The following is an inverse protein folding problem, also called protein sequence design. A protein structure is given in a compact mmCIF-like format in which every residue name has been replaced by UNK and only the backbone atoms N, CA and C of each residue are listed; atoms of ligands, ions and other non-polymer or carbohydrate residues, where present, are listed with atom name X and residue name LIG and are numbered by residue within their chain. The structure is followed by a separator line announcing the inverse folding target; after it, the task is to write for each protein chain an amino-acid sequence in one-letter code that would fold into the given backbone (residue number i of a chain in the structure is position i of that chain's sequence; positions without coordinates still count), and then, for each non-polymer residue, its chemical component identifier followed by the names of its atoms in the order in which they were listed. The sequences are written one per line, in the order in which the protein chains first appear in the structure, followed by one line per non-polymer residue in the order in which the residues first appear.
data_IF_827658131813
#
_entry.id   IF_827658131813
#
_cell.length_a   1.000
_cell.length_b   1.000
_cell.length_c   1.000
_cell.angle_alpha   90.00
_cell.angle_beta   90.00
_cell.angle_gamma   90.00
#
_symmetry.space_group_name_H-M   'P 1'
#
loop_
_entity.id
_entity.type
_entity.pdbx_description
1 polymer ?
#
# COMPACT_ATOMS: atom_id res chain seq x y z
N UNK A 1 12.38 19.38 -10.98
CA UNK A 1 12.97 18.16 -10.72
C UNK A 1 12.69 17.73 -8.86
N UNK A 2 11.74 17.69 -8.11
CA UNK A 2 11.87 16.62 -6.65
C UNK A 2 11.59 15.38 -7.04
N UNK A 3 12.88 14.62 -6.16
CA UNK A 3 13.42 13.14 -6.51
C UNK A 3 11.98 12.63 -5.95
N UNK A 4 11.68 11.34 -6.65
CA UNK A 4 11.00 10.47 -5.75
C UNK A 4 11.40 9.42 -4.45
N UNK A 5 12.62 10.11 -3.80
CA UNK A 5 12.71 10.20 -3.10
C UNK A 5 12.07 10.67 -1.70
N UNK A 6 11.48 11.83 -1.97
CA UNK A 6 10.91 12.52 -1.11
C UNK A 6 9.31 12.16 -0.65
N UNK A 7 8.92 11.78 -1.60
CA UNK A 7 7.19 10.80 -1.52
C UNK A 7 7.36 9.45 -0.42
N UNK A 8 8.75 8.80 -0.96
CA UNK A 8 8.91 7.67 -0.03
C UNK A 8 9.35 7.47 1.10
N UNK A 9 9.40 8.95 1.67
CA UNK A 9 10.03 9.25 2.77
C UNK A 9 8.86 10.06 3.85
N UNK A 10 8.24 10.60 2.99
CA UNK A 10 6.28 11.00 3.55
C UNK A 10 5.59 9.45 3.95
N UNK A 11 5.64 8.78 3.03
CA UNK A 11 4.87 7.19 3.03
C UNK A 11 6.28 6.54 4.58
N UNK A 12 7.33 6.31 4.16
CA UNK A 12 7.73 6.15 5.06
C UNK A 12 7.97 6.55 6.88
N UNK A 13 7.88 7.95 6.81
CA UNK A 13 7.39 8.65 8.19
C UNK A 13 5.74 8.09 8.91
N UNK A 14 4.84 8.02 7.76
CA UNK A 14 3.54 7.57 8.25
C UNK A 14 3.73 6.15 8.82
N UNK A 15 4.32 5.18 8.02
CA UNK A 15 4.61 3.92 8.38
C UNK A 15 5.39 3.78 10.08
N UNK A 16 6.59 5.01 9.73
CA UNK A 16 7.12 5.14 11.27
C UNK A 16 6.33 5.60 12.13
N UNK A 17 5.02 6.58 11.92
CA UNK A 17 4.24 6.75 13.20
C UNK A 17 3.43 5.39 13.44
N UNK A 18 2.87 4.85 12.63
CA UNK A 18 2.46 3.63 12.50
C UNK A 18 2.74 2.61 13.48
N UNK A 19 4.27 2.30 12.91
CA UNK A 19 5.25 1.50 13.54
C UNK A 19 5.33 1.95 14.77
N UNK A 20 5.47 3.53 15.07
CA UNK A 20 5.76 4.13 16.26
C UNK A 20 5.25 3.47 17.35
N UNK A 21 3.94 3.62 17.23
CA UNK A 21 3.16 3.20 18.13
C UNK A 21 2.82 1.42 18.65
N UNK A 22 3.50 0.81 17.82
CA UNK A 22 3.95 -0.30 17.89
C UNK A 22 4.77 -1.02 19.85
N UNK A 23 5.34 0.35 19.70
CA UNK A 23 6.53 0.33 21.17
C UNK A 23 5.23 0.51 22.40
N UNK A 24 3.92 0.73 22.20
CA UNK A 24 3.80 1.91 23.26
C UNK A 24 2.60 0.99 23.91
N UNK A 25 2.89 0.55 24.94
CA UNK A 25 1.89 -0.32 26.73
C UNK A 25 0.91 1.08 26.47
N UNK A 26 -0.16 0.67 26.65
CA UNK A 26 -1.38 1.82 27.17
C UNK A 26 -0.62 2.19 28.34
N UNK A 27 -1.06 3.77 28.18
CA UNK A 27 -0.63 4.91 29.35
C UNK A 27 -1.60 6.11 29.09
N UNK A 28 -2.21 6.36 30.24
CA UNK A 28 -2.96 7.80 30.29
C UNK A 28 -2.39 8.85 29.00
N UNK A 29 -3.66 10.15 29.39
CA UNK A 29 -3.75 11.21 28.01
C UNK A 29 -2.64 12.36 28.65
N UNK A 30 -1.61 11.99 29.95
CA UNK A 30 -0.42 13.22 30.07
C UNK A 30 0.52 12.79 29.28
N UNK A 31 0.91 10.86 29.41
CA UNK A 31 2.34 10.34 28.62
C UNK A 31 2.32 10.15 27.15
N UNK A 32 1.39 10.33 26.64
CA UNK A 32 0.91 10.19 24.82
C UNK A 32 2.26 11.24 24.13
N UNK A 33 2.05 12.81 24.38
CA UNK A 33 3.27 13.25 24.17
C UNK A 33 4.48 12.90 23.96
N UNK A 34 5.29 12.94 25.29
CA UNK A 34 6.19 13.03 25.60
C UNK A 34 6.52 11.04 24.88
N UNK A 35 5.99 10.02 25.02
CA UNK A 35 6.18 8.70 24.47
C UNK A 35 5.96 8.82 22.86
N UNK A 36 5.67 9.44 21.94
CA UNK A 36 5.81 9.86 20.28
C UNK A 36 6.96 10.79 20.38
N UNK A 37 7.10 11.73 21.51
CA UNK A 37 8.53 12.20 20.85
C UNK A 37 9.48 11.76 21.20
N UNK A 38 9.74 10.68 22.26
CA UNK A 38 10.69 9.78 22.69
C UNK A 38 11.03 8.66 22.09
N UNK A 39 9.87 8.45 21.36
CA UNK A 39 10.19 7.31 19.94
C UNK A 39 10.77 8.07 18.58
N UNK A 40 9.89 9.44 18.38
CA UNK A 40 10.82 9.95 17.19
C UNK A 40 12.22 10.45 17.25
N UNK A 41 12.55 10.42 18.68
CA UNK A 41 14.08 10.62 19.21
C UNK A 41 14.45 9.60 19.14
N UNK A 42 14.20 8.19 19.32
CA UNK A 42 14.95 6.82 19.24
C UNK A 42 15.15 6.54 17.59
N UNK A 43 14.17 7.08 16.52
CA UNK A 43 13.92 6.66 15.42
C UNK A 43 14.63 7.97 14.80
N UNK A 44 15.37 9.23 15.13
CA UNK A 44 15.89 9.91 14.71
C UNK A 44 14.91 11.02 13.94
N UNK A 45 13.51 11.02 13.71
CA UNK A 45 12.78 11.43 13.14
C UNK A 45 12.18 12.96 14.28
N UNK A 46 12.61 13.32 15.17
CA UNK A 46 12.07 14.51 15.52
C UNK A 46 12.37 15.56 15.07
N UNK A 47 12.85 16.04 14.39
CA UNK A 47 13.12 16.68 13.34
C UNK A 47 12.36 16.81 12.30
N UNK A 48 11.78 15.99 11.75
CA UNK A 48 10.88 15.58 10.60
C UNK A 48 9.45 15.23 10.55
N UNK A 49 8.68 15.72 12.01
CA UNK A 49 7.61 15.51 12.36
C UNK A 49 6.84 16.42 13.44
N UNK A 50 5.78 17.01 13.25
CA UNK A 50 5.18 17.98 13.90
C UNK A 50 4.04 18.10 13.73
N UNK A 51 3.54 17.95 14.68
CA UNK A 51 1.64 18.12 14.86
C UNK A 51 1.35 19.80 15.53
N UNK A 52 0.21 20.16 15.32
CA UNK A 52 -0.34 21.31 16.08
C UNK A 52 -1.06 21.52 17.13
N UNK A 53 -1.63 20.26 17.74
CA UNK A 53 -2.07 19.67 19.20
C UNK A 53 -2.44 17.85 19.30
N UNK A 54 -2.48 17.61 20.01
CA UNK A 54 -2.59 15.88 20.35
C UNK A 54 -3.73 16.13 21.31
N UNK A 55 -4.87 15.00 21.52
CA UNK A 55 -5.57 14.58 22.20
C UNK A 55 -5.53 13.72 22.34
N UNK A 56 -5.66 12.94 23.62
CA UNK A 56 -5.63 11.55 24.27
C UNK A 56 -6.80 11.40 25.19
N UNK A 57 -7.82 10.50 24.44
CA UNK A 57 -8.50 9.97 25.79
C UNK A 57 -8.15 8.76 27.06
N UNK A 58 -9.30 8.91 27.65
CA UNK A 58 -8.72 7.76 29.23
C UNK A 58 -8.78 6.23 28.72
N UNK A 59 -9.44 6.18 27.65
CA UNK A 59 -9.76 4.83 26.97
C UNK A 59 -8.78 4.40 26.27
N UNK A 60 -7.34 5.53 25.83
CA UNK A 60 -6.23 4.40 25.21
C UNK A 60 -6.54 4.63 23.57
N UNK A 61 -7.40 5.98 23.25
CA UNK A 61 -6.98 6.61 22.13
C UNK A 61 -6.30 7.65 21.92
N UNK A 62 -5.29 8.04 20.62
CA UNK A 62 -4.73 9.38 20.62
C UNK A 62 -5.20 9.84 19.40
N UNK A 63 -5.07 11.23 18.95
CA UNK A 63 -5.55 12.43 17.83
C UNK A 63 -4.43 13.49 17.95
N UNK A 64 -4.07 13.49 16.63
CA UNK A 64 -2.69 14.47 16.17
C UNK A 64 -3.90 15.19 15.11
N UNK A 65 -3.34 16.71 15.06
CA UNK A 65 -3.84 17.56 14.40
C UNK A 65 -3.17 18.60 13.90
N UNK A 66 -3.29 18.35 12.25
CA UNK A 66 -2.00 19.57 11.34
C UNK A 66 -0.73 18.98 11.76
N UNK A 67 -0.76 17.20 11.46
CA UNK A 67 0.60 16.82 11.67
C UNK A 67 1.19 17.40 9.84
N UNK A 68 2.37 17.90 10.00
CA UNK A 68 3.42 18.17 9.12
C UNK A 68 4.84 17.32 9.09
N UNK A 69 4.42 16.71 8.36
CA UNK A 69 5.85 15.47 7.58
C UNK A 69 7.15 16.28 7.09
N UNK A 70 8.32 16.64 7.54
CA UNK A 70 9.52 17.04 6.57
C UNK A 70 10.21 18.20 7.89
N UNK A 71 11.53 18.57 7.36
CA UNK A 71 12.11 19.34 7.86
C UNK A 71 11.27 21.11 8.05
N UNK A 72 11.88 21.50 9.18
CA UNK A 72 10.99 22.87 9.26
C UNK A 72 11.34 24.04 8.26
N UNK A 73 10.90 24.64 7.40
CA UNK A 73 10.72 25.17 6.63
C UNK A 73 10.41 24.62 4.93
N UNK A 74 10.56 23.14 5.04
CA UNK A 74 10.58 23.03 3.66
C UNK A 74 9.30 21.63 3.73
N UNK A 75 8.37 21.53 4.47
CA UNK A 75 7.49 20.27 4.57
C UNK A 75 7.59 19.49 3.29
N UNK A 76 7.18 18.26 3.54
CA UNK A 76 7.38 17.24 2.33
C UNK A 76 5.76 16.32 2.13
N UNK A 77 4.72 16.48 3.36
CA UNK A 77 3.55 16.59 3.31
C UNK A 77 2.95 17.27 4.56
N UNK A 78 1.48 16.87 4.31
CA UNK A 78 0.80 18.15 5.51
C UNK A 78 -0.55 16.86 5.64
N UNK A 79 -1.18 16.82 6.91
CA UNK A 79 -1.81 15.79 7.24
C UNK A 79 -3.01 16.30 8.47
N UNK A 80 -4.11 16.51 7.78
CA UNK A 80 -4.85 17.13 8.78
C UNK A 80 -5.30 16.47 10.12
N UNK A 81 -4.94 15.31 10.12
CA UNK A 81 -5.09 14.44 11.32
C UNK A 81 -4.96 12.65 11.05
N UNK A 82 -4.03 12.66 12.13
CA UNK A 82 -3.88 11.35 12.68
C UNK A 82 -4.47 10.86 13.84
N UNK A 83 -5.68 10.21 14.03
CA UNK A 83 -6.22 8.94 14.79
C UNK A 83 -5.38 7.34 15.21
N UNK A 84 -5.33 7.26 16.11
CA UNK A 84 -4.84 6.15 16.95
C UNK A 84 -5.65 5.58 18.15
N UNK A 85 -6.09 3.70 17.68
CA UNK A 85 -7.24 3.10 18.50
C UNK A 85 -6.87 1.88 18.78
N UNK A 86 -7.53 1.40 19.25
CA UNK A 86 -7.55 -0.74 19.52
C UNK A 86 -6.11 -1.19 19.73
N UNK A 87 -5.65 0.05 20.80
CA UNK A 87 -4.40 -0.47 20.95
C UNK A 87 -4.32 -1.57 22.11
N UNK A 88 -3.63 -2.48 21.69
CA UNK A 88 -3.21 -3.58 23.32
C UNK A 88 -1.51 -4.06 23.15
N UNK A 89 -0.94 -4.03 24.17
CA UNK A 89 -0.07 -4.35 24.33
C UNK A 89 0.62 -5.21 25.20
N UNK A 90 -0.19 -6.78 25.59
CA UNK A 90 -0.15 -7.58 26.70
C UNK A 90 0.89 -8.79 25.87
N UNK A 91 1.18 -9.13 26.90
CA UNK A 91 2.56 -10.37 26.69
C UNK A 91 2.26 -11.57 25.91
N UNK A 92 0.83 -11.56 25.78
CA UNK A 92 0.16 -13.10 24.49
C UNK A 92 -0.25 -11.95 22.97
N UNK A 93 -0.38 -10.67 23.47
CA UNK A 93 -1.32 -9.56 22.03
C UNK A 93 -1.14 -8.49 22.03
N UNK A 94 -1.19 -7.90 20.55
CA UNK A 94 -0.44 -6.77 20.35
C UNK A 94 -1.55 -6.12 19.03
N UNK A 95 -2.29 -5.58 19.11
CA UNK A 95 -2.83 -4.85 18.46
C UNK A 95 -3.26 -3.11 18.52
N UNK A 96 -3.54 -2.55 17.30
CA UNK A 96 -3.98 -1.47 17.11
C UNK A 96 -4.08 -1.15 15.61
N UNK A 97 -4.94 0.24 15.46
CA UNK A 97 -5.60 0.54 14.62
C UNK A 97 -4.87 2.23 14.18
N UNK A 98 -4.52 2.62 13.02
CA UNK A 98 -3.98 3.85 12.66
C UNK A 98 -4.64 4.13 11.79
N UNK A 99 -5.60 5.49 11.46
CA UNK A 99 -6.03 6.17 10.56
C UNK A 99 -5.48 7.46 10.09
N UNK A 100 -5.06 7.93 9.20
CA UNK A 100 -4.58 9.21 8.37
C UNK A 100 -5.49 9.86 7.65
N UNK A 101 -6.29 10.91 7.88
CA UNK A 101 -6.82 11.64 6.99
C UNK A 101 -6.28 13.05 6.27
N UNK A 102 -6.54 12.96 5.07
CA UNK A 102 -6.38 14.73 4.39
C UNK A 102 -5.01 14.54 4.51
N UNK A 103 -4.40 13.65 3.69
CA UNK A 103 -2.73 13.73 3.41
C UNK A 103 -2.36 13.94 2.11
N UNK A 104 -2.01 15.65 2.16
CA UNK A 104 -1.66 16.23 1.02
C UNK A 104 -0.03 16.42 1.06
N UNK A 105 0.67 17.23 0.01
CA UNK A 105 1.77 17.81 -0.18
C UNK A 105 1.14 19.48 0.18
N UNK A 106 2.34 19.61 0.47
CA UNK A 106 2.73 21.70 0.66
C UNK A 106 1.28 22.37 0.06
N UNK A 107 1.39 21.85 -1.63
CA UNK A 107 0.78 22.69 -2.28
C UNK A 107 -1.11 21.84 -2.41
N UNK A 108 -1.16 21.36 -1.54
CA UNK A 108 -2.66 20.72 -1.52
C UNK A 108 -3.05 19.55 -2.23
N UNK A 109 -2.46 18.76 -2.85
CA UNK A 109 -3.00 17.89 -3.86
C UNK A 109 -1.86 16.57 -3.46
N UNK A 110 -2.75 15.19 -3.38
CA UNK A 110 -2.46 14.26 -2.60
C UNK A 110 -0.95 14.44 -2.65
N UNK A 111 -0.24 13.59 -2.09
CA UNK A 111 0.97 12.79 -1.62
C UNK A 111 1.19 11.50 -2.82
N UNK A 112 0.51 11.00 -3.80
CA UNK A 112 0.00 10.32 -4.45
C UNK A 112 0.03 10.72 -5.68
N UNK A 113 -0.17 11.90 -5.84
CA UNK A 113 -0.10 12.93 -7.38
C UNK A 113 1.17 12.70 -7.81
N UNK A 114 2.68 12.47 -7.40
CA UNK A 114 3.53 12.53 -7.50
C UNK A 114 3.73 11.45 -8.03
N UNK A 115 2.99 10.11 -7.94
CA UNK A 115 3.58 8.93 -8.56
C UNK A 115 3.28 8.66 -10.28
N UNK A 116 3.84 7.66 -10.63
CA UNK A 116 4.05 7.57 -12.13
C UNK A 116 2.30 7.12 -12.65
N UNK A 117 1.99 6.25 -11.71
CA UNK A 117 0.35 5.76 -11.93
C UNK A 117 -0.38 7.17 -12.41
N UNK A 118 -0.29 8.19 -11.07
CA UNK A 118 -1.05 9.63 -11.10
C UNK A 118 -0.85 10.43 -12.44
N UNK A 119 0.62 10.40 -13.30
CA UNK A 119 0.89 11.43 -14.13
C UNK A 119 1.16 10.74 -15.53
N UNK A 120 0.56 9.08 -15.83
CA UNK A 120 0.11 8.65 -16.48
C UNK A 120 -1.10 8.96 -16.89
N UNK A 121 -2.49 9.08 -16.11
CA UNK A 121 -3.79 9.37 -15.89
C UNK A 121 -3.97 10.88 -15.80
N UNK A 122 -2.78 11.71 -16.12
CA UNK A 122 -3.15 13.14 -16.26
C UNK A 122 -3.71 13.88 -14.94
N UNK A 123 -3.84 12.80 -13.76
CA UNK A 123 -4.47 13.22 -12.40
C UNK A 123 -3.39 13.63 -10.99
N UNK A 124 -2.71 15.03 -12.15
CA UNK A 124 -2.01 15.69 -11.03
C UNK A 124 -2.29 16.50 -10.30
N UNK A 125 -3.67 16.97 -10.08
CA UNK A 125 -4.53 17.52 -8.98
C UNK A 125 -5.80 16.52 -8.20
N UNK A 126 -5.36 15.58 -7.53
CA UNK A 126 -5.86 14.75 -7.09
C UNK A 126 -6.24 15.11 -5.43
N UNK A 127 -7.35 14.91 -4.76
CA UNK A 127 -7.51 15.46 -3.54
C UNK A 127 -6.68 14.68 -2.61
N UNK A 128 -6.63 14.91 -0.86
CA UNK A 128 -6.01 14.57 -0.43
C UNK A 128 -6.27 13.01 0.08
N UNK A 129 -5.25 12.04 0.12
CA UNK A 129 -5.47 11.14 0.36
C UNK A 129 -5.91 10.48 1.94
N UNK A 130 -6.09 9.45 2.49
CA UNK A 130 -6.82 8.49 3.65
C UNK A 130 -5.84 7.13 3.52
N UNK A 131 -5.36 6.73 4.64
CA UNK A 131 -4.68 5.92 4.67
C UNK A 131 -5.34 5.08 6.33
N UNK A 132 -6.09 3.82 6.01
CA UNK A 132 -6.06 3.09 7.70
C UNK A 132 -4.80 2.03 7.52
N UNK A 133 -4.43 1.61 8.74
CA UNK A 133 -3.46 0.37 8.73
C UNK A 133 -4.46 -0.02 10.52
N UNK A 134 -4.53 -1.59 10.38
CA UNK A 134 -4.87 -2.22 11.21
C UNK A 134 -3.47 -3.39 11.35
N UNK A 135 -3.60 -3.97 12.73
CA UNK A 135 -2.87 -4.98 12.86
C UNK A 135 -3.33 -5.95 14.49
N UNK A 136 -3.17 -7.16 13.80
CA UNK A 136 -3.35 -8.07 15.04
C UNK A 136 -2.24 -9.51 15.36
N UNK A 137 -1.52 -8.96 16.08
CA UNK A 137 -0.55 -9.52 16.27
C UNK A 137 -0.87 -10.83 17.43
N UNK A 138 -1.09 -12.08 17.59
CA UNK A 138 -0.96 -13.01 18.79
C UNK A 138 0.62 -13.89 18.50
N UNK A 139 1.31 -13.60 20.10
CA UNK A 139 2.31 -13.98 20.58
C UNK A 139 2.24 -15.63 20.33
N UNK A 140 1.52 -16.47 21.22
CA UNK A 140 1.77 -17.35 21.55
C UNK A 140 1.13 -18.49 20.32
N UNK A 141 0.45 -18.02 19.44
CA UNK A 141 -0.05 -18.46 18.01
C UNK A 141 0.93 -17.91 16.61
N UNK A 142 1.75 -17.50 16.98
CA UNK A 142 2.90 -16.94 15.92
C UNK A 142 2.22 -16.87 14.98
N UNK A 143 0.97 -15.80 14.80
CA UNK A 143 0.24 -15.28 13.89
C UNK A 143 0.29 -13.80 13.37
N UNK A 144 -0.20 -12.89 12.32
CA UNK A 144 -0.90 -11.56 12.45
C UNK A 144 -1.81 -11.62 11.46
N UNK A 145 -2.60 -10.66 11.91
CA UNK A 145 -3.50 -10.26 10.52
C UNK A 145 -3.01 -8.69 10.73
N UNK A 146 -2.98 -8.56 8.79
CA UNK A 146 -2.33 -7.22 8.71
C UNK A 146 -3.64 -6.59 7.78
N UNK A 147 -4.43 -4.93 7.80
CA UNK A 147 -4.87 -4.75 7.04
C UNK A 147 -4.62 -3.41 6.78
N UNK A 148 -4.87 -3.00 5.68
CA UNK A 148 -4.60 -1.64 5.22
C UNK A 148 -5.51 -0.93 4.06
N UNK A 149 -6.17 -0.18 4.67
CA UNK A 149 -7.30 0.64 3.37
C UNK A 149 -6.55 2.34 3.07
N UNK A 150 -6.66 2.44 1.35
CA UNK A 150 -5.91 3.34 0.85
C UNK A 150 -7.16 3.98 0.11
N UNK A 151 -7.61 5.83 0.52
CA UNK A 151 -8.61 6.31 -0.13
C UNK A 151 -7.84 7.12 -0.76
N UNK A 152 -7.88 7.16 -2.45
CA UNK A 152 -7.32 8.52 -2.90
C UNK A 152 -8.81 8.81 -3.73
N UNK A 153 -9.39 9.89 -3.55
CA UNK A 153 -10.31 10.57 -4.13
C UNK A 153 -10.41 10.51 -5.31
N UNK A 154 -11.15 10.34 -6.27
CA UNK A 154 -11.12 10.67 -7.16
C UNK A 154 -9.93 9.82 -8.91
N UNK A 155 -9.94 8.78 -8.24
CA UNK A 155 -8.72 7.70 -8.73
C UNK A 155 -9.11 6.62 -8.09
N UNK A 156 -8.71 6.04 -7.01
CA UNK A 156 -9.11 4.54 -6.41
C UNK A 156 -9.08 4.41 -5.24
N UNK A 157 -9.81 3.53 -4.42
CA UNK A 157 -9.70 2.92 -3.14
C UNK A 157 -9.03 1.56 -3.11
N UNK A 158 -8.20 0.94 -2.29
CA UNK A 158 -7.24 0.03 -1.98
C UNK A 158 -7.42 -0.71 -0.74
N UNK A 159 -8.07 -1.69 -0.52
CA UNK A 159 -8.08 -3.07 0.47
C UNK A 159 -7.01 -3.88 0.49
N UNK A 160 -6.05 -4.37 1.33
CA UNK A 160 -4.85 -4.94 1.54
C UNK A 160 -5.57 -6.06 2.43
N UNK A 161 -5.92 -6.95 3.01
CA UNK A 161 -5.95 -8.48 4.24
C UNK A 161 -4.98 -8.96 3.78
N UNK A 162 -4.11 -9.55 5.12
CA UNK A 162 -2.86 -10.39 5.04
C UNK A 162 -3.19 -10.94 6.02
N UNK A 163 -3.49 -12.57 6.20
CA UNK A 163 -2.80 -13.70 7.82
C UNK A 163 -1.58 -13.74 7.24
N UNK A 164 -0.77 -14.16 8.03
CA UNK A 164 0.88 -14.05 8.27
C UNK A 164 1.20 -15.16 9.22
N UNK A 165 2.30 -15.94 9.05
CA UNK A 165 2.56 -16.92 10.49
C UNK A 165 3.73 -16.63 10.31
N UNK A 166 4.24 -17.20 11.30
CA UNK A 166 5.58 -17.11 12.15
C UNK A 166 6.48 -16.03 11.68
N UNK A 167 5.78 -15.48 12.62
CA UNK A 167 5.82 -13.50 12.52
C UNK A 167 6.85 -13.46 14.14
N UNK A 168 6.68 -13.56 14.76
CA UNK A 168 7.47 -13.49 16.16
C UNK A 168 9.26 -13.17 15.44
N UNK A 169 9.87 -13.79 14.52
CA UNK A 169 10.84 -13.94 14.14
C UNK A 169 11.04 -12.02 13.53
N UNK A 170 10.20 -11.83 12.87
CA UNK A 170 10.05 -10.52 12.52
C UNK A 170 9.63 -9.39 13.44
N UNK A 171 8.89 -9.88 14.25
CA UNK A 171 8.29 -8.61 15.33
C UNK A 171 9.71 -8.15 15.99
N UNK A 172 10.09 -9.10 16.87
CA UNK A 172 11.41 -9.14 17.42
C UNK A 172 12.81 -8.33 16.15
N UNK A 173 12.69 -8.17 15.55
CA UNK A 173 13.71 -7.25 14.44
C UNK A 173 13.33 -5.85 14.36
N UNK A 174 11.87 -5.87 14.35
CA UNK A 174 11.21 -4.40 14.55
C UNK A 174 11.40 -4.07 15.76
N UNK A 175 11.61 -4.69 16.85
CA UNK A 175 12.16 -4.43 18.49
C UNK A 175 13.66 -3.84 18.44
N UNK A 176 14.24 -4.03 17.57
CA UNK A 176 15.72 -3.85 17.74
C UNK A 176 16.22 -2.69 16.91
N UNK A 177 16.43 -2.06 17.61
CA UNK A 177 17.01 -0.57 16.94
C UNK A 177 18.20 -0.40 16.00
N UNK A 178 19.00 -1.33 16.34
CA UNK A 178 20.19 -1.61 15.39
C UNK A 178 19.62 -2.55 14.03
N UNK A 179 19.40 -3.21 13.62
CA UNK A 179 18.65 -3.73 12.93
C UNK A 179 17.85 -3.05 12.19
N UNK A 180 16.56 -1.91 12.37
CA UNK A 180 15.78 -1.18 11.77
C UNK A 180 16.65 -0.12 11.07
N UNK A 181 17.99 0.50 11.78
CA UNK A 181 18.51 1.53 11.01
C UNK A 181 19.59 0.47 10.26
N UNK A 182 19.87 -0.29 10.70
CA UNK A 182 20.64 -1.00 9.40
C UNK A 182 19.77 -1.21 8.13
N UNK A 183 18.42 -1.83 8.35
CA UNK A 183 17.36 -1.91 7.17
C UNK A 183 17.21 -0.41 6.42
N UNK A 184 17.04 0.66 7.02
CA UNK A 184 16.89 1.79 6.59
C UNK A 184 18.21 2.29 5.75
N UNK A 185 19.71 2.33 6.21
CA UNK A 185 20.58 2.24 5.05
C UNK A 185 20.68 1.51 4.08
N UNK A 186 20.17 -0.02 4.09
CA UNK A 186 20.20 -0.41 3.27
C UNK A 186 19.24 -0.36 1.95
N UNK A 187 18.33 0.05 2.61
CA UNK A 187 17.01 0.87 1.69
C UNK A 187 17.53 1.87 0.78
N UNK A 188 18.41 2.82 1.15
CA UNK A 188 19.16 3.78 0.65
C UNK A 188 20.10 3.14 -0.62
N UNK A 189 21.09 2.32 0.14
CA UNK A 189 22.55 1.48 -0.41
C UNK A 189 22.01 0.13 -1.84
N UNK A 190 20.75 0.16 -2.07
CA UNK A 190 20.16 -1.29 -2.67
C UNK A 190 20.61 -2.36 -2.53
N UNK A 191 19.63 -2.86 -2.95
CA UNK A 191 19.00 -4.22 -2.48
C UNK A 191 20.23 -5.64 -3.04
N UNK A 192 21.67 -5.20 -3.11
CA UNK A 192 22.55 -6.03 -3.72
C UNK A 192 22.27 -7.68 -2.56
N UNK A 193 22.01 -7.40 -1.38
CA UNK A 193 22.55 -8.30 -0.44
C UNK A 193 21.75 -8.49 0.73
N UNK A 194 20.91 -9.06 0.41
CA UNK A 194 20.10 -9.50 2.07
C UNK A 194 20.81 -10.33 2.58
N UNK A 195 21.32 -9.31 4.18
CA UNK A 195 22.20 -9.98 5.03
C UNK A 195 21.81 -10.82 5.79
N UNK A 196 22.58 -11.57 6.66
CA UNK A 196 22.14 -12.76 7.92
C UNK A 196 20.54 -11.29 8.85
N UNK A 197 20.86 -10.50 8.77
CA UNK A 197 20.32 -9.62 9.83
C UNK A 197 18.40 -9.68 9.33
N UNK A 198 18.27 -10.50 7.95
CA UNK A 198 17.24 -10.29 7.62
C UNK A 198 16.19 -11.41 7.19
N UNK A 199 17.39 -12.38 7.87
CA UNK A 199 16.52 -13.73 7.92
C UNK A 199 15.53 -14.36 8.75
N UNK A 200 15.30 -13.09 9.70
CA UNK A 200 13.85 -13.81 10.47
C UNK A 200 12.46 -13.01 9.70
N UNK A 201 13.05 -12.21 8.38
CA UNK A 201 12.01 -11.89 7.48
C UNK A 201 11.59 -13.00 6.74
N UNK A 202 12.54 -13.63 6.43
CA UNK A 202 12.72 -14.81 5.12
C UNK A 202 11.71 -16.28 6.04
N UNK A 203 11.75 -16.18 6.96
CA UNK A 203 10.89 -16.78 7.68
C UNK A 203 9.16 -16.68 7.52
N UNK A 204 8.86 -15.69 7.72
CA UNK A 204 7.44 -15.31 7.51
C UNK A 204 6.77 -15.68 6.63
N UNK A 205 5.72 -16.16 7.02
CA UNK A 205 4.76 -16.81 5.93
C UNK A 205 3.20 -16.28 5.69
N UNK A 206 3.33 -16.10 4.42
CA UNK A 206 1.83 -15.40 4.03
C UNK A 206 0.80 -16.63 3.83
N UNK A 207 -0.51 -16.97 5.22
CA UNK A 207 -1.05 -18.20 5.10
C UNK A 207 -2.29 -17.63 4.04
N UNK A 208 -2.84 -16.38 3.98
CA UNK A 208 -3.63 -15.77 2.80
C UNK A 208 -3.74 -14.04 2.63
N UNK A 209 -4.44 -14.01 1.89
CA UNK A 209 -3.99 -12.46 1.38
C UNK A 209 -5.59 -12.03 0.56
N UNK A 210 -6.06 -10.29 0.45
CA UNK A 210 -7.03 -10.31 -0.46
C UNK A 210 -6.53 -8.98 -1.04
N UNK A 211 -6.29 -8.41 -1.95
CA UNK A 211 -6.49 -7.05 -2.08
C UNK A 211 -7.82 -6.62 -2.90
N UNK A 212 -8.65 -5.82 -2.77
CA UNK A 212 -9.39 -5.51 -3.35
C UNK A 212 -9.22 -4.09 -3.93
N UNK A 213 -9.29 -3.35 -5.32
CA UNK A 213 -9.06 -1.98 -5.71
C UNK A 213 -10.64 -2.08 -6.69
N UNK A 214 -11.13 -0.59 -5.90
CA UNK A 214 -11.99 0.06 -6.30
C UNK A 214 -11.44 1.04 -7.35
N UNK A 215 -11.73 1.46 -8.74
CA UNK A 215 -12.07 2.65 -9.82
C UNK A 215 -12.93 3.60 -9.24
N UNK A 216 -12.35 4.77 -8.90
CA UNK A 216 -13.03 6.05 -8.36
C UNK A 216 -12.75 6.98 -9.80
N UNK A 217 -12.52 6.65 -10.56
CA UNK A 217 -12.09 7.56 -12.00
C UNK A 217 -10.81 7.51 -12.43
N UNK A 218 -9.91 6.68 -11.97
CA UNK A 218 -8.63 6.39 -12.38
C UNK A 218 -8.48 5.69 -14.22
N UNK A 219 -9.69 4.83 -14.17
CA UNK A 219 -9.61 4.07 -15.12
C UNK A 219 -10.49 4.74 -16.24
N UNK A 220 -11.38 5.32 -15.91
CA UNK A 220 -12.21 5.80 -16.93
C UNK A 220 -11.39 6.66 -17.73
N UNK A 221 -10.61 7.74 -16.64
CA UNK A 221 -9.67 8.92 -17.00
C UNK A 221 -8.40 8.41 -18.24
N UNK A 222 -8.13 7.28 -17.67
CA UNK A 222 -6.84 6.51 -18.61
C UNK A 222 -7.57 6.10 -20.02
N UNK A 223 -8.14 5.41 -19.93
CA UNK A 223 -9.22 5.15 -21.08
C UNK A 223 -9.85 6.14 -21.82
N UNK A 224 -9.86 7.33 -21.31
CA UNK A 224 -10.98 8.38 -22.35
C UNK A 224 -9.56 9.30 -23.35
N UNK A 225 -8.25 9.35 -21.99
CA UNK A 225 -6.79 9.68 -22.84
C UNK A 225 -6.27 9.04 -23.69
N UNK A 226 -6.41 7.27 -23.56
CA UNK A 226 -5.73 6.50 -23.95
C UNK A 226 -6.63 6.25 -25.82
N UNK A 227 -7.62 6.46 -25.72
CA UNK A 227 -8.73 6.80 -26.70
C UNK A 227 -8.42 7.87 -27.83
N UNK A 228 -8.32 8.68 -27.25
CA UNK A 228 -7.80 10.14 -27.85
C UNK A 228 -5.97 10.00 -28.10
N UNK A 229 -5.47 10.01 -27.33
CA UNK A 229 -4.24 9.99 -27.82
C UNK A 229 -3.68 8.51 -28.98
N UNK A 230 -4.32 7.21 -28.54
CA UNK A 230 -3.58 6.47 -29.33
C UNK A 230 -4.25 5.72 -30.23
N UNK A 231 -5.76 6.05 -30.80
CA UNK A 231 -6.20 6.22 -31.37
C UNK A 231 -6.79 7.11 -32.72
N UNK A 232 -6.84 6.46 -34.20
CA UNK A 232 -6.69 7.53 -34.84
C UNK A 232 -8.12 7.40 -35.44
N UNK A 233 -8.70 8.63 -35.84
CA UNK A 233 -10.26 8.10 -36.30
C UNK A 233 -9.79 8.55 -37.67
N UNK A 234 -10.50 8.10 -38.67
CA UNK A 234 -10.60 8.13 -40.31
C UNK A 234 -11.15 9.88 -40.65
N UNK A 235 -11.17 10.67 -41.10
CA UNK A 235 -11.43 11.44 -41.22
C UNK A 235 -12.99 11.18 -42.48
N UNK A 236 -14.12 12.15 -42.17
CA UNK A 236 -15.33 11.54 -42.95
C UNK A 236 -15.96 10.38 -43.06
N UNK A 237 -15.79 8.84 -42.23
CA UNK A 237 -16.62 8.25 -42.07
C UNK A 237 -17.38 8.41 -40.39
N UNK A 238 -18.17 9.57 -40.34
CA UNK A 238 -18.82 9.06 -38.85
C UNK A 238 -18.50 9.97 -37.73
N UNK A 239 -18.85 9.33 -37.18
CA UNK A 239 -18.07 10.16 -35.36
C UNK A 239 -17.21 9.22 -35.12
N UNK A 240 -16.16 10.70 -34.85
CA UNK A 240 -14.84 10.02 -33.98
C UNK A 240 -14.67 9.14 -32.90
N UNK A 241 -15.24 10.02 -32.54
CA UNK A 241 -15.84 8.97 -30.82
C UNK A 241 -16.04 7.58 -30.77
N UNK A 242 -17.26 7.48 -31.50
CA UNK A 242 -17.51 6.46 -31.82
C UNK A 242 -16.60 4.95 -32.60
N UNK A 243 -15.84 5.74 -33.46
CA UNK A 243 -14.86 4.74 -34.08
C UNK A 243 -13.80 4.33 -33.31
N UNK A 244 -13.07 5.70 -32.69
CA UNK A 244 -12.30 4.80 -31.25
C UNK A 244 -12.62 3.99 -30.17
N UNK A 245 -14.16 4.36 -29.67
CA UNK A 245 -14.33 2.77 -29.13
C UNK A 245 -14.76 1.89 -29.55
N UNK A 246 -14.92 1.78 -30.57
CA UNK A 246 -15.12 0.23 -31.24
C UNK A 246 -13.26 -0.27 -31.60
N UNK A 247 -12.56 0.49 -31.97
CA UNK A 247 -10.95 0.17 -31.73
C UNK A 247 -10.38 -0.39 -30.66
N UNK A 248 -11.14 0.43 -29.52
CA UNK A 248 -10.62 0.44 -28.03
C UNK A 248 -11.27 -0.97 -27.91
N UNK A 249 -12.50 -0.92 -28.03
CA UNK A 249 -13.02 -2.65 -27.84
C UNK A 249 -12.79 -4.06 -28.50
N UNK A 250 -12.18 -3.51 -29.50
CA UNK A 250 -11.52 -4.58 -30.19
C UNK A 250 -9.75 -5.23 -29.61
N UNK A 251 -9.35 -3.75 -28.99
CA UNK A 251 -7.96 -4.07 -28.53
C UNK A 251 -7.93 -4.81 -27.14
N UNK A 252 -8.74 -4.68 -26.48
CA UNK A 252 -9.50 -4.89 -25.37
C UNK A 252 -9.11 -6.90 -25.43
N UNK A 253 -10.54 -6.77 -26.58
CA UNK A 253 -10.77 -8.39 -26.84
C UNK A 253 -9.60 -9.17 -27.48
N UNK A 254 -8.64 -8.21 -28.60
CA UNK A 254 -7.70 -9.01 -28.89
C UNK A 254 -6.81 -9.25 -27.47
N UNK A 255 -6.65 -8.42 -26.52
CA UNK A 255 -5.42 -8.23 -25.26
C UNK A 255 -5.96 -9.60 -24.58
N UNK A 256 -7.39 -9.88 -23.87
CA UNK A 256 -7.93 -10.39 -23.22
C UNK A 256 -7.59 -11.91 -23.94
N UNK A 257 -7.75 -12.32 -24.98
CA UNK A 257 -7.39 -13.66 -26.03
C UNK A 257 -6.34 -13.88 -25.75
N UNK A 258 -5.06 -12.85 -26.16
CA UNK A 258 -3.76 -13.19 -26.04
C UNK A 258 -3.45 -13.49 -24.73
N UNK A 259 -3.74 -12.86 -23.62
CA UNK A 259 -3.95 -13.43 -22.40
C UNK A 259 -3.70 -14.58 -22.22
N UNK A 260 -4.98 -15.06 -22.21
CA UNK A 260 -5.65 -16.77 -22.36
C UNK A 260 -4.83 -17.63 -23.30
N UNK A 261 -4.57 -17.29 -24.53
CA UNK A 261 -3.62 -18.27 -25.42
C UNK A 261 -2.09 -18.52 -24.97
N UNK A 262 -1.98 -17.33 -24.57
CA UNK A 262 -0.06 -17.06 -23.92
C UNK A 262 -0.23 -17.68 -22.55
N UNK A 263 -1.28 -18.19 -21.78
CA UNK A 263 -1.39 -18.26 -20.38
C UNK A 263 -0.36 -17.27 -19.69
N UNK A 264 -0.71 -15.92 -19.73
CA UNK A 264 0.18 -15.10 -19.10
C UNK A 264 -0.39 -14.74 -17.94
N UNK A 265 -1.37 -15.34 -17.08
CA UNK A 265 -1.58 -15.35 -15.69
C UNK A 265 -1.55 -17.29 -15.13
N UNK A 266 -0.32 -17.87 -16.06
CA UNK A 266 -0.49 -19.22 -15.52
C UNK A 266 0.16 -19.71 -14.04
N UNK A 267 -0.60 -20.21 -12.93
CA UNK A 267 -0.74 -20.20 -12.02
C UNK A 267 -1.73 -19.70 -10.87
N UNK A 268 -2.67 -18.91 -11.67
CA UNK A 268 -4.14 -18.35 -11.18
C UNK A 268 -5.12 -19.84 -10.97
N UNK A 269 -5.56 -19.72 -10.71
CA UNK A 269 -6.67 -21.01 -9.71
C UNK A 269 -6.84 -20.97 -11.31
N UNK A 270 -7.77 -20.24 -12.34
CA UNK A 270 -8.16 -20.07 -13.47
C UNK A 270 -7.53 -18.91 -14.61
N UNK A 271 -6.82 -19.30 -15.19
CA UNK A 271 -6.20 -17.86 -16.22
C UNK A 271 -7.19 -17.52 -16.96
N UNK A 272 -8.22 -18.30 -17.27
CA UNK A 272 -9.07 -17.00 -18.42
C UNK A 272 -9.73 -16.66 -18.08
N UNK A 273 -10.55 -16.84 -16.65
CA UNK A 273 -11.58 -16.27 -15.91
C UNK A 273 -10.46 -15.07 -15.58
N UNK A 274 -9.41 -15.19 -14.74
CA UNK A 274 -8.23 -14.08 -14.41
C UNK A 274 -7.76 -12.94 -15.37
N UNK A 275 -7.78 -13.48 -16.51
CA UNK A 275 -7.70 -12.43 -17.89
C UNK A 275 -8.80 -11.69 -18.33
N UNK A 276 -9.90 -12.03 -17.98
CA UNK A 276 -11.32 -11.93 -18.35
C UNK A 276 -11.12 -10.73 -17.01
N UNK A 277 -11.09 -10.81 -15.77
CA UNK A 277 -11.60 -10.25 -14.56
C UNK A 277 -10.44 -8.87 -14.97
N UNK A 278 -9.35 -9.15 -15.21
CA UNK A 278 -8.23 -7.82 -15.58
C UNK A 278 -8.51 -7.17 -17.10
N UNK A 279 -9.18 -7.58 -17.91
CA UNK A 279 -9.86 -7.23 -19.17
C UNK A 279 -10.63 -5.46 -18.89
N UNK A 280 -11.91 -6.62 -18.13
CA UNK A 280 -12.84 -5.88 -17.43
C UNK A 280 -12.78 -4.34 -17.19
N UNK A 281 -11.56 -5.04 -15.91
CA UNK A 281 -11.59 -3.64 -14.95
C UNK A 281 -10.59 -2.68 -16.01
N UNK A 282 -9.48 -3.08 -16.67
CA UNK A 282 -8.74 -1.97 -17.55
C UNK A 282 -9.53 -1.42 -18.69
N UNK A 283 -10.82 -1.79 -18.83
CA UNK A 283 -11.46 -1.51 -19.83
C UNK A 283 -12.46 -0.32 -19.24
N UNK A 284 -12.25 -0.20 -18.09
CA UNK A 284 -13.38 0.45 -16.83
C UNK A 284 -15.30 -0.38 -17.14
N UNK A 285 -15.17 -1.53 -17.26
CA UNK A 285 -16.58 -2.36 -17.65
C UNK A 285 -16.68 -2.48 -16.75
N UNK A 286 -15.71 -2.91 -15.75
CA UNK A 286 -15.93 -3.29 -14.11
C UNK A 286 -15.30 -2.18 -13.48
N UNK A 287 -15.72 -2.12 -12.08
CA UNK A 287 -15.05 -0.88 -11.25
C UNK A 287 -14.54 -1.25 -10.14
N UNK A 288 -14.15 -3.20 -9.70
CA UNK A 288 -13.68 -3.32 -9.16
C UNK A 288 -12.90 -4.93 -9.41
N UNK A 289 -11.97 -4.57 -8.91
CA UNK A 289 -10.74 -5.74 -8.55
C UNK A 289 -10.09 -6.80 -7.77
N UNK A 290 -11.01 -7.87 -7.76
CA UNK A 290 -10.60 -8.41 -6.34
C UNK A 290 -9.42 -9.67 -6.56
N UNK A 291 -8.32 -9.28 -5.99
CA UNK A 291 -7.27 -10.79 -5.93
C UNK A 291 -7.03 -11.28 -4.51
N UNK A 292 -7.19 -12.89 -4.24
CA UNK A 292 -7.65 -13.43 -3.34
C UNK A 292 -6.70 -14.60 -3.34
N UNK A 293 -5.61 -14.30 -2.16
CA UNK A 293 -4.43 -15.25 -2.44
C UNK A 293 -5.10 -16.77 -1.72
N UNK A 294 -4.61 -18.02 -2.13
CA UNK A 294 -4.95 -18.92 -1.09
C UNK A 294 -4.34 -20.01 -1.32
N UNK A 295 -3.30 -19.80 -0.74
CA UNK A 295 -2.02 -20.65 -1.00
C UNK A 295 -2.45 -22.05 -0.14
N UNK A 296 -2.20 -23.52 -0.67
CA UNK A 296 -2.29 -24.85 0.45
C UNK A 296 -1.77 -25.27 1.49
N UNK A 297 -0.54 -24.41 1.96
CA UNK A 297 0.38 -24.27 2.65
C UNK A 297 0.54 -22.68 2.91
N UNK A 298 0.92 -22.34 4.09
CA UNK A 298 0.86 -20.84 3.71
C UNK A 298 2.72 -20.68 3.34
N UNK A 299 3.16 -19.33 2.37
CA UNK A 299 3.79 -19.19 1.66
C UNK A 299 5.39 -18.35 2.34
N UNK A 300 6.52 -19.11 2.46
CA UNK A 300 7.52 -18.17 3.32
C UNK A 300 7.89 -17.08 2.20
N UNK A 301 8.47 -15.87 2.23
CA UNK A 301 8.89 -14.45 1.98
C UNK A 301 10.24 -15.63 1.27
N UNK A 302 10.98 -16.04 1.84
CA UNK A 302 12.15 -16.95 1.01
C UNK A 302 11.79 -17.92 0.01
N UNK A 303 10.67 -18.71 0.21
CA UNK A 303 10.23 -19.38 -1.13
C UNK A 303 9.51 -18.35 -1.87
N UNK A 304 9.22 -17.14 -1.65
CA UNK A 304 8.69 -16.24 -3.01
C UNK A 304 10.21 -15.58 -3.58
N UNK A 305 10.77 -15.04 -3.02
CA UNK A 305 12.45 -14.16 -3.49
C UNK A 305 13.06 -15.86 -3.97
N UNK A 306 13.04 -16.62 -3.89
CA UNK A 306 13.98 -17.90 -4.26
C UNK A 306 12.64 -18.08 -6.04
N UNK A 307 11.40 -17.87 -6.50
CA UNK A 307 10.75 -18.12 -7.56
C UNK A 307 10.62 -16.79 -7.78
N UNK A 308 10.89 -15.54 -7.32
CA UNK A 308 11.14 -14.31 -7.73
C UNK A 308 11.36 -13.92 -9.58
N UNK A 309 12.33 -14.86 -10.10
CA UNK A 309 13.00 -15.07 -11.31
C UNK A 309 11.73 -15.50 -12.56
N UNK A 310 10.73 -16.35 -12.02
CA UNK A 310 9.57 -16.93 -12.72
C UNK A 310 8.41 -16.68 -11.66
N UNK A 311 7.48 -15.59 -12.38
CA UNK A 311 6.45 -15.33 -12.05
C UNK A 311 5.15 -16.53 -12.09
N UNK A 312 5.02 -17.02 -13.09
CA UNK A 312 4.08 -18.56 -12.89
C UNK A 312 4.35 -19.15 -11.26
N UNK A 313 5.70 -19.30 -11.48
CA UNK A 313 5.60 -20.33 -10.05
C UNK A 313 5.78 -19.66 -9.11
N UNK A 314 5.77 -18.04 -8.84
CA UNK A 314 5.11 -17.34 -7.55
C UNK A 314 3.58 -17.47 -7.93
N UNK A 315 3.41 -17.26 -8.68
CA UNK A 315 1.36 -17.58 -8.73
C UNK A 315 1.29 -18.73 -8.28
N UNK A 316 1.70 -19.86 -8.87
CA UNK A 316 1.30 -21.20 -8.36
C UNK A 316 1.42 -21.63 -6.87
N UNK A 317 2.81 -21.18 -6.21
CA UNK A 317 2.99 -20.88 -4.78
C UNK A 317 1.72 -20.04 -4.12
N UNK A 318 0.67 -19.17 -4.51
CA UNK A 318 0.65 -18.38 -3.82
C UNK A 318 -1.49 -18.91 -4.03
N UNK A 319 -1.14 -19.47 -5.37
CA UNK A 319 -2.84 -20.17 -5.70
C UNK A 319 -4.13 -18.70 -5.90
N UNK A 320 -3.39 -18.09 -6.56
CA UNK A 320 -4.38 -16.21 -6.72
C UNK A 320 -5.61 -16.78 -7.33
N UNK A 321 -6.89 -16.29 -7.33
CA UNK A 321 -8.04 -16.13 -7.62
C UNK A 321 -7.79 -14.18 -8.10
N UNK A 322 -8.87 -14.31 -9.11
CA UNK A 322 -9.29 -13.06 -9.89
C UNK A 322 -10.28 -12.60 -9.81
N UNK A 323 -11.03 -11.35 -9.27
CA UNK A 323 -12.64 -11.36 -9.84
C UNK A 323 -12.69 -9.99 -9.68
N UNK A 324 -14.02 -9.34 -10.36
CA UNK A 324 -14.76 -8.08 -10.35
C UNK A 324 -15.91 -8.42 -9.91
#
# INVERSE_FOLDING_TARGET
MINQKKGLIAGGVVVVLACAWWGLGAYASGKAEDEIVALLDKTGQRDMVRWQSISASPFGSAKLKQVTVGPAGSPIALIDTVKISGLRNTSDRRSGDVTIEGAALPNGTSVLSQTDLARRAGKLDLPPANLRVRWDYQRDDDNAELQLTLEQPEALNAELALSLERVNGAVSLAEDRDALVGLAMMGMMGMGRIDRKLAPLAELRIKSGSLSVKDDGYVQLSVELFKRYNLSAEPGEGNPDKQRAKQFDKLVSDSQKRCEDQKSLAGFDDNDDACQALARFASGDKRTIALTLNPRNGVSIAELLSSANNQSKVFALLAPTLEN
#
